data_IF_232701585105
#
_entry.id   IF_232701585105
#
_cell.length_a   1.000
_cell.length_b   1.000
_cell.length_c   1.000
_cell.angle_alpha   90.00
_cell.angle_beta   90.00
_cell.angle_gamma   90.00
#
_symmetry.space_group_name_H-M   'P 1'
#
loop_
_entity.id
_entity.type
_entity.pdbx_description
1 polymer ?
#
# COMPACT_ATOMS: atom_id res chain seq x y z
N UNK A 1 13.82 -16.15 -27.53
CA UNK A 1 13.21 -15.82 -25.86
C UNK A 1 11.81 -14.88 -26.54
N UNK A 2 10.51 -15.80 -26.47
CA UNK A 2 9.53 -14.88 -26.65
C UNK A 2 9.15 -14.30 -25.03
N UNK A 3 8.74 -12.93 -25.38
CA UNK A 3 8.38 -12.14 -24.51
C UNK A 3 6.63 -12.79 -24.62
N UNK A 4 6.12 -13.29 -23.39
CA UNK A 4 5.15 -13.47 -22.46
C UNK A 4 4.09 -12.33 -22.97
N UNK A 5 3.34 -12.10 -24.05
CA UNK A 5 2.22 -11.47 -24.25
C UNK A 5 1.17 -10.74 -22.79
N UNK A 6 0.85 -10.08 -22.46
CA UNK A 6 -0.18 -9.90 -21.15
C UNK A 6 -1.50 -10.57 -21.76
N UNK A 7 -1.69 -11.28 -21.20
CA UNK A 7 -2.85 -12.70 -21.08
C UNK A 7 -4.27 -11.37 -21.75
N UNK A 8 -4.68 -11.60 -22.85
CA UNK A 8 -5.71 -10.28 -23.16
C UNK A 8 -7.09 -10.43 -22.14
N UNK A 9 -7.17 -11.98 -21.30
CA UNK A 9 -8.41 -11.73 -20.16
C UNK A 9 -7.55 -10.95 -19.35
N UNK A 10 -7.06 -10.64 -18.70
CA UNK A 10 -6.44 -9.67 -17.92
C UNK A 10 -6.48 -8.03 -17.91
N UNK A 11 -6.48 -7.59 -19.66
CA UNK A 11 -7.00 -6.63 -20.09
C UNK A 11 -7.99 -6.48 -20.04
N UNK A 12 -8.80 -6.97 -20.26
CA UNK A 12 -10.48 -6.80 -20.37
C UNK A 12 -11.06 -6.30 -18.86
N UNK A 13 -10.20 -7.14 -17.75
CA UNK A 13 -10.65 -6.89 -16.38
C UNK A 13 -9.86 -5.72 -15.83
N UNK A 14 -9.18 -4.89 -16.41
CA UNK A 14 -9.01 -3.52 -15.83
C UNK A 14 -8.96 -2.67 -16.67
N UNK A 15 -10.06 -2.93 -17.57
CA UNK A 15 -10.32 -1.93 -18.68
C UNK A 15 -11.11 -0.07 -17.90
N UNK A 16 -11.44 -0.77 -17.16
CA UNK A 16 -12.83 0.10 -16.47
C UNK A 16 -12.14 0.55 -15.15
N UNK A 17 -10.58 0.10 -15.04
CA UNK A 17 -9.94 0.41 -13.49
C UNK A 17 -9.84 2.40 -13.39
N UNK A 18 -10.30 2.56 -11.98
CA UNK A 18 -9.85 4.10 -11.29
C UNK A 18 -9.56 4.06 -10.55
N UNK A 19 -8.47 4.88 -10.61
CA UNK A 19 -7.59 5.48 -9.03
C UNK A 19 -7.87 6.99 -8.89
N UNK A 20 -8.31 7.30 -7.58
CA UNK A 20 -8.54 8.57 -6.85
C UNK A 20 -8.07 8.48 -5.40
N UNK A 21 -8.29 9.85 -4.61
CA UNK A 21 -8.28 10.17 -3.85
C UNK A 21 -9.52 9.46 -2.85
N UNK A 22 -9.26 8.93 -1.41
CA UNK A 22 -10.19 8.47 -0.57
C UNK A 22 -11.33 9.45 -0.20
N UNK A 23 -13.35 9.10 -0.49
CA UNK A 23 -13.47 10.39 0.04
C UNK A 23 -14.26 9.36 1.12
N UNK A 24 -15.45 9.72 1.81
CA UNK A 24 -16.01 9.61 2.76
C UNK A 24 -16.68 8.55 2.83
N UNK A 25 -17.29 8.14 1.61
CA UNK A 25 -18.26 7.19 1.02
C UNK A 25 -17.60 5.80 1.02
N UNK A 26 -16.14 5.73 1.30
CA UNK A 26 -15.66 4.68 0.63
C UNK A 26 -14.78 4.05 1.85
N UNK A 27 -14.87 4.19 3.22
CA UNK A 27 -14.70 3.75 4.83
C UNK A 27 -15.68 2.12 4.63
N UNK A 28 -16.44 2.17 4.42
CA UNK A 28 -17.22 1.18 4.76
C UNK A 28 -16.69 -0.33 3.73
N UNK A 29 -15.90 0.12 2.27
CA UNK A 29 -15.56 -0.57 1.71
C UNK A 29 -13.96 -1.03 2.03
N UNK A 30 -13.18 0.08 2.70
CA UNK A 30 -12.05 0.12 2.91
C UNK A 30 -11.70 -0.74 4.19
N UNK A 31 -12.83 -0.76 5.50
CA UNK A 31 -12.68 -0.70 6.45
C UNK A 31 -12.82 -2.80 6.47
N UNK A 32 -13.57 -3.30 4.96
CA UNK A 32 -13.87 -4.51 4.95
C UNK A 32 -12.62 -4.85 3.95
N UNK A 33 -11.79 -4.44 3.17
CA UNK A 33 -10.66 -4.53 2.96
C UNK A 33 -9.51 -4.69 3.91
N UNK A 34 -9.08 -4.17 4.86
CA UNK A 34 -8.49 -4.54 5.88
C UNK A 34 -8.75 -5.98 6.89
N UNK A 35 -9.80 -5.96 7.06
CA UNK A 35 -10.11 -6.95 7.21
C UNK A 35 -10.00 -8.41 6.75
N UNK A 36 -9.34 -7.93 5.49
CA UNK A 36 -9.42 -9.50 4.73
C UNK A 36 -7.84 -9.51 4.47
N UNK A 37 -7.43 -8.13 3.99
CA UNK A 37 -5.84 -7.99 4.24
C UNK A 37 -4.90 -8.54 5.24
N UNK A 38 -4.81 -6.93 6.45
CA UNK A 38 -3.93 -7.16 7.25
C UNK A 38 -4.31 -7.98 8.27
N UNK A 39 -3.94 -9.49 7.86
CA UNK A 39 -4.32 -10.18 9.29
C UNK A 39 -2.81 -10.65 9.43
N UNK A 40 -2.28 -11.30 10.80
CA UNK A 40 -1.42 -11.96 11.80
C UNK A 40 -0.05 -12.20 10.61
N UNK A 41 -0.21 -12.36 9.47
CA UNK A 41 0.74 -12.45 8.85
C UNK A 41 1.89 -11.69 7.42
N UNK A 42 0.30 -10.63 7.53
CA UNK A 42 0.68 -9.10 6.56
C UNK A 42 0.97 -8.09 7.36
N UNK A 43 1.10 -7.92 9.06
CA UNK A 43 1.11 -7.08 9.48
C UNK A 43 1.39 -7.57 10.84
N UNK A 44 2.22 -6.83 11.91
CA UNK A 44 2.55 -7.25 13.51
C UNK A 44 1.01 -7.80 13.63
N UNK A 45 -0.01 -7.14 13.74
CA UNK A 45 -0.95 -7.17 14.41
C UNK A 45 -2.36 -7.00 13.17
N UNK A 46 -3.22 -7.95 13.58
CA UNK A 46 -4.76 -7.71 12.87
C UNK A 46 -5.13 -6.27 12.83
N UNK A 47 -6.07 -5.62 11.71
CA UNK A 47 -6.90 -4.11 11.65
C UNK A 47 -7.70 -4.74 11.80
N UNK A 48 -8.72 -4.10 12.70
CA UNK A 48 -9.74 -4.64 12.85
C UNK A 48 -10.20 -2.86 13.86
N UNK A 49 -11.36 -2.06 13.05
CA UNK A 49 -12.27 -1.30 13.11
C UNK A 49 -13.44 -1.70 13.79
N UNK A 50 -13.51 -0.77 14.90
CA UNK A 50 -14.21 -0.91 16.18
C UNK A 50 -15.68 0.22 15.45
N UNK A 51 -15.82 1.02 15.17
CA UNK A 51 -16.35 2.34 14.41
C UNK A 51 -16.09 2.67 13.07
N UNK A 52 -16.71 3.18 12.44
CA UNK A 52 -16.87 4.37 11.34
C UNK A 52 -15.80 5.10 11.32
N UNK A 53 -16.32 5.88 12.91
CA UNK A 53 -15.91 6.92 13.13
C UNK A 53 -14.30 7.27 13.75
N UNK A 54 -13.57 5.73 14.45
CA UNK A 54 -12.69 5.29 14.70
C UNK A 54 -11.30 5.15 13.09
N UNK A 55 -12.17 4.70 12.20
CA UNK A 55 -11.42 4.56 11.01
C UNK A 55 -11.75 6.32 10.34
N UNK A 56 -12.60 6.55 10.10
CA UNK A 56 -12.04 8.33 9.44
C UNK A 56 -11.55 9.30 9.94
N UNK A 57 -11.43 8.94 11.90
CA UNK A 57 -10.26 9.69 12.43
C UNK A 57 -9.04 9.26 12.31
N UNK A 58 -8.76 8.07 11.92
CA UNK A 58 -7.52 7.12 11.56
C UNK A 58 -6.81 7.51 9.98
N UNK A 59 -8.04 7.76 9.09
CA UNK A 59 -8.18 7.31 8.04
C UNK A 59 -8.81 8.78 6.92
N UNK A 60 -8.28 9.93 7.56
CA UNK A 60 -9.78 10.96 6.96
C UNK A 60 -9.73 10.94 5.05
N UNK A 61 -10.85 11.53 4.91
CA UNK A 61 -10.61 11.67 3.12
C UNK A 61 -9.99 12.47 2.96
N UNK A 62 -9.03 11.70 1.68
CA UNK A 62 -7.78 11.87 0.85
C UNK A 62 -6.33 11.81 1.61
N UNK A 63 -6.47 10.73 2.68
CA UNK A 63 -5.41 10.04 2.92
C UNK A 63 -4.88 8.90 2.69
N UNK A 64 -5.70 8.43 1.45
CA UNK A 64 -5.67 7.29 0.66
C UNK A 64 -5.74 7.13 -1.07
N UNK A 65 -4.68 6.74 -1.67
CA UNK A 65 -5.13 6.31 -3.66
C UNK A 65 -6.21 5.11 -3.03
N UNK A 66 -7.12 4.87 -3.73
CA UNK A 66 -8.11 4.24 -3.89
C UNK A 66 -8.15 3.66 -5.27
N UNK A 67 -7.98 2.58 -5.61
CA UNK A 67 -8.07 1.82 -6.76
C UNK A 67 -9.76 1.03 -6.95
N UNK A 68 -10.09 0.99 -7.66
CA UNK A 68 -11.67 0.56 -8.28
C UNK A 68 -11.84 0.18 -9.31
N UNK A 69 -12.92 -0.74 -9.76
CA UNK A 69 -13.58 -1.28 -10.61
C UNK A 69 -14.97 -1.59 -10.83
N UNK A 70 -15.19 -0.70 -11.87
CA UNK A 70 -17.22 -0.74 -11.38
C UNK A 70 -16.89 0.19 -10.20
N UNK A 71 -18.25 0.03 -9.52
CA UNK A 71 -18.31 0.41 -7.45
C UNK A 71 -17.73 -0.50 -7.46
N UNK A 72 -16.84 -1.53 -7.50
CA UNK A 72 -15.83 -2.21 -6.15
C UNK A 72 -14.43 -1.59 -5.79
N UNK A 73 -14.47 -1.39 -4.87
CA UNK A 73 -13.10 -0.84 -4.63
C UNK A 73 -12.27 -2.16 -4.12
N UNK A 74 -10.94 -2.47 -5.61
CA UNK A 74 -10.47 -3.42 -4.77
C UNK A 74 -9.06 -3.67 -4.61
N UNK A 75 -8.29 -2.03 -4.13
CA UNK A 75 -6.77 -1.86 -3.35
C UNK A 75 -6.84 -0.36 -2.95
N UNK A 76 -6.03 -0.43 -1.95
CA UNK A 76 -5.46 1.24 -1.52
C UNK A 76 -4.18 1.25 -1.23
N UNK A 77 -3.63 2.62 -1.78
CA UNK A 77 -1.88 2.97 -1.01
C UNK A 77 -2.76 3.73 0.02
N UNK A 78 -2.73 3.79 1.07
CA UNK A 78 -2.04 4.64 1.98
C UNK A 78 -0.74 5.09 2.40
N UNK A 79 -0.61 6.77 2.84
CA UNK A 79 0.45 7.34 2.85
C UNK A 79 -0.10 8.57 3.72
N UNK A 80 1.46 8.73 5.05
CA UNK A 80 1.07 9.78 5.59
C UNK A 80 2.74 10.08 6.44
N UNK A 81 2.60 11.61 6.46
CA UNK A 81 3.93 11.63 7.58
C UNK A 81 3.85 10.89 8.40
N UNK A 82 5.88 10.13 8.64
CA UNK A 82 6.06 9.27 9.73
C UNK A 82 5.44 9.94 10.69
N UNK A 83 5.60 11.70 11.41
CA UNK A 83 5.58 11.84 12.70
C UNK A 83 5.19 13.79 12.30
N UNK A 84 4.46 13.98 13.43
CA UNK A 84 4.30 15.42 12.97
C UNK A 84 5.59 16.48 13.12
N UNK A 85 6.82 16.64 12.69
CA UNK A 85 8.16 16.87 13.15
C UNK A 85 7.84 17.72 11.30
N UNK A 86 8.27 19.38 11.51
CA UNK A 86 8.55 19.59 10.47
C UNK A 86 9.91 19.76 9.44
N UNK A 87 10.12 19.03 10.36
CA UNK A 87 11.88 18.04 9.61
C UNK A 87 11.39 16.58 9.06
N UNK A 88 10.34 16.31 8.91
CA UNK A 88 9.63 15.28 8.51
C UNK A 88 8.94 15.36 7.46
N UNK A 89 8.41 16.53 7.09
CA UNK A 89 7.16 17.46 5.64
C UNK A 89 7.23 16.50 4.46
N UNK A 90 8.61 16.24 4.19
CA UNK A 90 9.48 15.87 2.79
C UNK A 90 9.27 14.01 2.64
N UNK A 91 8.49 13.16 3.60
CA UNK A 91 8.46 11.81 3.29
C UNK A 91 7.51 11.77 3.81
N UNK A 92 6.94 10.34 2.96
CA UNK A 92 5.67 9.64 2.94
C UNK A 92 6.31 8.56 3.57
N UNK A 93 5.62 7.65 4.56
CA UNK A 93 5.22 6.47 4.41
C UNK A 93 4.19 5.63 4.26
N UNK A 94 4.51 4.77 3.30
CA UNK A 94 3.32 4.30 2.51
C UNK A 94 2.98 3.23 3.07
N UNK A 95 1.98 2.64 2.82
CA UNK A 95 1.12 1.12 3.04
C UNK A 95 0.08 0.64 1.68
N UNK A 96 0.21 -0.52 1.29
CA UNK A 96 -0.57 -0.74 0.41
C UNK A 96 -1.70 -2.63 0.61
N UNK A 97 -2.64 -1.91 0.14
CA UNK A 97 -3.78 -3.46 0.47
C UNK A 97 -4.63 -3.50 -1.66
N UNK A 98 -4.15 -5.13 -1.54
CA UNK A 98 -5.14 -4.96 -2.88
C UNK A 98 -5.91 -6.71 -2.31
N UNK A 99 -6.98 -6.50 -2.68
CA UNK A 99 -8.32 -7.49 -2.44
C UNK A 99 -7.40 -8.62 -2.98
N UNK A 100 -7.53 -9.62 -2.60
CA UNK A 100 -7.16 -10.76 -2.72
C UNK A 100 -7.78 -11.36 -4.09
N UNK A 101 -8.75 -11.59 -4.50
CA UNK A 101 -9.49 -11.71 -5.95
C UNK A 101 -8.74 -10.90 -6.98
N UNK A 102 -8.20 -9.83 -6.49
CA UNK A 102 -8.30 -8.37 -7.76
C UNK A 102 -6.28 -8.74 -7.26
N UNK A 103 -5.20 -9.49 -7.23
CA UNK A 103 -3.97 -9.77 -7.24
C UNK A 103 -3.52 -10.20 -8.49
N UNK A 104 -2.35 -9.39 -9.08
CA UNK A 104 -1.65 -10.11 -10.04
C UNK A 104 -2.22 -9.24 -11.49
N UNK A 105 -3.72 -7.88 -11.16
CA UNK A 105 -3.70 -7.53 -12.34
C UNK A 105 -2.78 -6.14 -12.36
N UNK A 106 -1.85 -5.93 -11.65
CA UNK A 106 -1.12 -4.55 -12.16
C UNK A 106 -1.73 -3.33 -10.96
N UNK A 107 -2.76 -3.55 -10.12
CA UNK A 107 -3.43 -2.47 -9.42
C UNK A 107 -2.23 -1.94 -8.87
N UNK A 108 -1.63 -3.19 -7.64
CA UNK A 108 -0.39 -2.43 -7.08
C UNK A 108 0.52 -1.75 -8.10
N UNK A 109 1.12 -2.29 -9.04
CA UNK A 109 1.98 -0.89 -9.86
C UNK A 109 1.09 -0.02 -10.20
N UNK A 110 0.05 0.09 -10.34
CA UNK A 110 -0.64 1.30 -11.14
C UNK A 110 -0.80 2.71 -9.65
N UNK A 111 -1.43 2.06 -8.48
CA UNK A 111 -1.48 2.93 -7.40
C UNK A 111 -0.08 3.07 -6.90
N UNK A 112 1.24 2.27 -7.11
CA UNK A 112 2.39 3.13 -6.89
C UNK A 112 2.80 4.45 -7.58
N UNK A 113 2.88 3.83 -9.34
CA UNK A 113 3.03 5.51 -10.17
C UNK A 113 1.73 6.28 -10.16
N UNK A 114 1.33 6.27 -9.54
CA UNK A 114 0.24 7.68 -9.31
C UNK A 114 0.78 7.91 -7.86
N UNK A 115 1.26 7.58 -6.79
CA UNK A 115 1.57 7.76 -5.63
C UNK A 115 2.84 8.73 -5.64
N UNK A 116 3.74 8.15 -6.97
CA UNK A 116 5.32 8.97 -6.85
C UNK A 116 4.52 9.69 -8.27
N UNK A 117 3.99 9.89 -8.53
CA UNK A 117 3.46 11.05 -9.59
C UNK A 117 2.62 11.98 -8.49
N UNK A 118 1.85 12.10 -7.41
CA UNK A 118 1.27 12.62 -6.01
C UNK A 118 2.29 12.89 -5.47
N UNK A 119 3.03 12.38 -5.13
CA UNK A 119 4.41 12.74 -4.20
C UNK A 119 5.59 13.71 -4.98
N UNK A 120 5.57 13.63 -6.29
CA UNK A 120 6.22 14.63 -7.06
C UNK A 120 5.96 16.15 -6.92
N UNK A 121 3.97 16.52 -7.55
CA UNK A 121 3.54 17.31 -7.04
C UNK A 121 3.75 18.08 -6.03
N UNK A 122 3.25 17.19 -4.73
CA UNK A 122 3.07 17.73 -3.33
C UNK A 122 4.53 18.26 -2.79
N UNK A 123 5.88 18.14 -3.65
CA UNK A 123 7.47 18.24 -3.09
C UNK A 123 7.60 17.66 -2.42
N UNK A 124 7.31 16.35 -2.09
CA UNK A 124 7.59 14.93 -1.26
C UNK A 124 9.23 14.30 -2.11
N UNK A 125 10.03 14.03 -1.30
CA UNK A 125 11.57 13.84 -1.53
C UNK A 125 11.95 12.29 -1.25
N UNK A 126 10.94 11.89 -0.18
CA UNK A 126 11.47 9.99 0.01
C UNK A 126 9.98 9.49 0.17
N UNK A 127 9.32 8.34 -0.72
CA UNK A 127 8.87 7.33 -0.10
C UNK A 127 9.55 6.33 0.93
N UNK A 128 8.90 5.79 1.63
CA UNK A 128 9.07 4.87 2.65
C UNK A 128 8.26 3.50 3.18
N UNK A 129 8.70 2.63 3.26
CA UNK A 129 7.84 1.30 3.25
C UNK A 129 8.02 0.31 4.46
N UNK A 130 7.48 0.20 5.18
CA UNK A 130 8.08 -1.30 6.27
C UNK A 130 7.32 -3.00 5.67
N UNK A 131 7.98 -3.50 6.05
CA UNK A 131 7.63 -5.29 4.96
C UNK A 131 8.32 -6.28 6.33
N UNK A 132 7.17 -7.33 6.56
CA UNK A 132 8.17 -7.94 7.37
C UNK A 132 8.62 -9.26 6.39
N UNK A 133 9.64 -9.20 6.97
CA UNK A 133 10.91 -10.85 6.54
C UNK A 133 9.77 -11.57 5.97
N UNK A 134 8.88 -11.95 6.65
CA UNK A 134 8.16 -13.39 6.48
C UNK A 134 7.00 -13.20 4.81
N UNK A 135 6.77 -11.78 4.41
CA UNK A 135 6.33 -11.51 3.04
C UNK A 135 7.14 -11.22 1.74
N UNK A 136 7.60 -12.56 1.07
CA UNK A 136 8.61 -12.16 0.31
C UNK A 136 8.08 -11.66 -0.90
N UNK A 137 6.84 -12.07 -1.23
CA UNK A 137 6.15 -11.33 -2.64
C UNK A 137 6.06 -10.07 -2.46
N UNK A 138 5.28 -9.56 -1.21
CA UNK A 138 5.35 -7.96 -0.89
C UNK A 138 6.78 -7.28 -1.21
N UNK A 139 8.06 -7.57 -0.39
CA UNK A 139 9.25 -7.29 -0.91
C UNK A 139 9.68 -7.20 -2.53
N UNK A 140 9.41 -8.75 -3.30
CA UNK A 140 9.51 -8.39 -4.35
C UNK A 140 9.01 -7.79 -4.66
N UNK A 141 7.92 -7.24 -4.86
CA UNK A 141 6.71 -6.00 -5.70
C UNK A 141 7.71 -4.75 -5.38
N UNK A 142 7.71 -3.98 -3.69
CA UNK A 142 8.51 -2.93 -4.02
C UNK A 142 9.56 -2.57 -4.58
N UNK A 143 10.88 -4.05 -4.89
CA UNK A 143 11.63 -4.40 -5.51
C UNK A 143 11.25 -3.77 -6.80
N UNK A 144 10.41 -4.42 -7.59
CA UNK A 144 10.20 -4.00 -8.92
C UNK A 144 9.39 -2.67 -9.44
N UNK A 145 8.77 -1.65 -8.16
CA UNK A 145 8.87 -0.34 -7.92
C UNK A 145 9.71 0.06 -7.78
N UNK A 146 11.42 -0.16 -7.76
CA UNK A 146 12.19 0.28 -7.73
C UNK A 146 12.71 0.46 -6.17
N UNK A 147 11.88 0.43 -5.17
CA UNK A 147 12.43 0.57 -3.83
C UNK A 147 13.77 -0.12 -3.31
N UNK A 148 13.98 0.38 -2.59
CA UNK A 148 15.72 -0.38 -2.35
C UNK A 148 15.51 -0.50 -0.56
N UNK A 149 16.26 -1.53 -0.33
CA UNK A 149 16.73 -1.77 0.91
C UNK A 149 17.10 -0.35 1.90
N UNK A 150 16.59 -0.08 2.85
CA UNK A 150 17.16 1.00 3.90
C UNK A 150 17.76 0.32 4.90
N UNK A 151 17.25 -0.63 5.84
CA UNK A 151 17.50 -1.10 7.06
C UNK A 151 16.68 -2.61 7.33
N UNK A 152 17.03 -2.69 8.10
CA UNK A 152 16.28 -4.14 9.00
C UNK A 152 16.29 -4.17 10.24
N UNK A 153 15.10 -4.43 10.83
CA UNK A 153 15.27 -4.65 12.57
C UNK A 153 15.11 -6.13 12.77
N UNK A 154 15.99 -5.93 13.43
CA UNK A 154 16.28 -7.89 13.53
C UNK A 154 15.34 -8.20 14.84
N UNK A 155 14.70 -9.72 14.29
CA UNK A 155 13.63 -10.20 15.64
C UNK A 155 12.75 -9.02 15.79
N UNK A 156 12.31 -8.01 15.35
CA UNK A 156 11.35 -6.93 15.54
C UNK A 156 9.79 -7.51 16.45
N UNK A 157 9.37 -8.16 16.17
CA UNK A 157 8.57 -9.06 15.93
C UNK A 157 8.42 -10.35 16.27
N UNK A 158 7.51 -10.46 17.34
CA UNK A 158 7.17 -12.30 17.83
C UNK A 158 6.00 -12.67 17.54
N UNK A 159 5.69 -13.22 16.31
CA UNK A 159 4.53 -13.77 15.53
C UNK A 159 4.21 -15.03 15.80
N UNK A 160 3.16 -15.77 16.72
CA UNK A 160 3.18 -16.94 16.63
C UNK A 160 3.92 -17.79 17.08
N UNK A 161 4.76 -17.27 18.46
CA UNK A 161 5.96 -17.47 18.39
C UNK A 161 7.72 -17.37 17.97
N UNK A 162 6.97 -16.66 17.11
CA UNK A 162 8.37 -16.98 15.88
C UNK A 162 8.77 -15.55 15.91
N UNK A 163 10.41 -14.89 15.55
CA UNK A 163 10.37 -13.81 15.96
C UNK A 163 11.00 -13.48 14.15
N UNK A 164 10.21 -12.49 13.95
CA UNK A 164 9.92 -11.76 12.47
C UNK A 164 10.77 -10.79 12.40
N UNK A 165 11.60 -10.31 11.44
CA UNK A 165 12.51 -8.84 10.81
C UNK A 165 11.51 -8.47 10.27
N UNK A 166 11.38 -6.74 10.88
CA UNK A 166 10.70 -5.87 10.07
C UNK A 166 12.23 -4.86 8.80
N UNK A 167 11.76 -4.86 7.53
CA UNK A 167 12.49 -4.74 6.36
C UNK A 167 11.82 -3.46 6.26
N UNK A 168 12.68 -2.22 6.12
CA UNK A 168 12.62 -0.79 5.56
C UNK A 168 13.09 -0.49 4.56
N UNK A 169 12.36 -0.23 3.55
CA UNK A 169 12.54 0.12 2.03
C UNK A 169 12.21 1.79 2.06
N UNK A 170 12.78 1.85 0.80
CA UNK A 170 12.94 3.57 0.49
C UNK A 170 12.87 3.78 -1.06
N UNK A 171 11.94 4.53 -1.29
CA UNK A 171 12.31 5.15 -3.02
C UNK A 171 12.50 6.68 -2.64
N UNK A 172 13.52 7.33 -3.70
CA UNK A 172 13.84 8.78 -3.87
C UNK A 172 12.91 9.45 -4.89
N UNK A 173 12.22 10.33 -4.82
CA UNK A 173 11.58 11.56 -5.55
C UNK A 173 12.24 12.49 -5.85
N UNK A 174 12.34 12.38 -7.24
CA UNK A 174 13.83 13.15 -8.20
C UNK A 174 12.71 14.20 -8.69
N UNK A 175 12.85 15.04 -8.17
CA UNK A 175 11.79 16.27 -9.39
C UNK A 175 13.03 16.84 -10.08
#
# INVERSE_FOLDING_TARGET
>A
MAALMPDESNMAQTSNLWIRRSEMKDAGQLMKLDALVWDGRTSPSPIAWTSREQYLQQCPPGSQLVAGIDGLICGYLGFATPSAMASHRHVYELHVAIHPSYRRLGIGSKLMTAMKELAAEEGIRKLCLRVLSTNPCAIAFYESCGFMLQGRLVAEYCIEGQYVDDILMWYPIIG
#
